data_IF_838860585705
#
_entry.id   IF_838860585705
#
_cell.length_a   1.000
_cell.length_b   1.000
_cell.length_c   1.000
_cell.angle_alpha   90.00
_cell.angle_beta   90.00
_cell.angle_gamma   90.00
#
_symmetry.space_group_name_H-M   'P 1'
#
loop_
_entity.id
_entity.type
_entity.pdbx_description
1 polymer ?
#
# COMPACT_ATOMS: atom_id res chain seq x y z
N UNK A 1 23.27 3.27 -26.51
CA UNK A 1 23.16 2.23 -25.73
C UNK A 1 21.80 1.89 -26.05
N UNK A 2 21.36 0.61 -25.67
CA UNK A 2 20.43 -0.28 -25.24
C UNK A 2 19.81 -1.60 -24.46
N UNK A 3 19.20 -1.10 -23.40
CA UNK A 3 19.00 -2.12 -22.30
C UNK A 3 18.09 -3.50 -22.83
N UNK A 4 18.34 -4.48 -22.62
CA UNK A 4 17.01 -5.44 -22.23
C UNK A 4 16.30 -5.24 -20.75
N UNK A 5 15.16 -5.05 -21.13
CA UNK A 5 14.22 -4.75 -20.37
C UNK A 5 14.39 -6.60 -19.04
N UNK A 6 14.55 -5.69 -18.13
CA UNK A 6 14.45 -6.82 -16.88
C UNK A 6 13.46 -6.65 -15.97
N UNK A 7 12.73 -7.90 -15.64
CA UNK A 7 11.34 -8.25 -15.13
C UNK A 7 11.54 -7.40 -13.75
N UNK A 8 10.00 -6.61 -13.43
CA UNK A 8 10.24 -5.72 -12.30
C UNK A 8 11.50 -5.01 -11.77
N UNK A 9 11.86 -4.42 -12.63
CA UNK A 9 12.63 -2.96 -12.87
C UNK A 9 12.14 -2.37 -14.31
N UNK A 10 12.28 -0.70 -13.87
CA UNK A 10 12.20 0.10 -14.76
C UNK A 10 13.54 0.94 -15.04
N UNK A 11 14.20 0.77 -16.21
CA UNK A 11 15.07 1.35 -16.63
C UNK A 11 14.95 2.84 -17.05
N UNK A 12 15.79 3.25 -16.85
CA UNK A 12 16.25 4.98 -17.50
C UNK A 12 17.82 5.00 -18.03
N UNK A 13 17.46 5.33 -19.21
CA UNK A 13 19.23 5.82 -19.95
C UNK A 13 19.39 7.30 -20.04
N UNK A 14 20.53 7.44 -20.13
CA UNK A 14 21.14 8.64 -20.07
C UNK A 14 22.73 8.84 -20.50
N UNK A 15 22.57 8.55 -22.28
CA UNK A 15 23.69 8.77 -22.56
C UNK A 15 24.37 7.46 -23.00
N UNK A 16 25.58 7.61 -21.89
CA UNK A 16 25.86 6.22 -21.55
C UNK A 16 26.06 5.32 -19.85
N UNK A 17 24.75 5.75 -19.30
CA UNK A 17 24.63 5.67 -17.76
C UNK A 17 23.26 5.23 -17.86
N UNK A 18 23.54 3.90 -17.53
CA UNK A 18 21.68 2.88 -17.24
C UNK A 18 21.56 2.56 -16.13
N UNK A 19 20.53 3.38 -15.53
CA UNK A 19 19.95 3.35 -14.34
C UNK A 19 18.90 1.96 -13.95
N UNK A 20 18.92 1.31 -13.30
CA UNK A 20 17.72 0.50 -13.09
C UNK A 20 16.85 0.45 -11.58
N UNK A 21 15.61 0.72 -11.77
CA UNK A 21 14.61 1.08 -10.36
C UNK A 21 14.12 -0.20 -10.54
N UNK A 22 14.01 -0.92 -9.09
CA UNK A 22 12.84 -2.34 -8.64
C UNK A 22 11.74 -1.58 -8.38
N UNK A 23 10.74 -2.27 -9.52
CA UNK A 23 9.22 -1.95 -9.08
C UNK A 23 8.63 -3.28 -8.73
N UNK A 24 7.37 -3.10 -8.09
CA UNK A 24 6.57 -3.92 -7.54
C UNK A 24 5.21 -2.84 -7.10
N UNK A 25 4.05 -3.81 -6.94
CA UNK A 25 2.79 -3.40 -6.48
C UNK A 25 2.59 -4.43 -5.61
N UNK A 26 1.50 -4.05 -4.41
CA UNK A 26 1.19 -5.10 -3.33
C UNK A 26 -0.33 -4.53 -2.80
N UNK A 27 -0.90 -4.70 -2.14
CA UNK A 27 -2.15 -4.54 -1.78
C UNK A 27 -2.09 -4.40 0.09
N UNK A 28 -2.98 -4.11 0.78
CA UNK A 28 -3.14 -4.18 2.36
C UNK A 28 -4.57 -4.31 1.90
N UNK A 29 -4.81 -5.31 3.28
CA UNK A 29 -6.22 -5.57 3.51
C UNK A 29 -6.30 -6.10 4.76
N UNK A 30 -7.98 -5.75 5.31
CA UNK A 30 -7.73 -6.27 6.68
C UNK A 30 -9.51 -6.45 7.51
N UNK A 31 -9.74 -6.74 7.97
CA UNK A 31 -11.03 -6.53 8.66
C UNK A 31 -10.94 -6.56 10.29
N UNK A 32 -11.91 -5.65 10.58
CA UNK A 32 -12.00 -4.97 11.78
C UNK A 32 -12.81 -5.68 12.67
N UNK A 33 -12.09 -6.49 13.38
CA UNK A 33 -12.84 -7.61 14.63
C UNK A 33 -13.42 -7.02 16.27
N UNK A 34 -14.51 -6.81 16.34
CA UNK A 34 -15.08 -6.62 17.80
C UNK A 34 -15.16 -7.59 18.48
N UNK A 35 -14.36 -7.57 19.71
CA UNK A 35 -14.69 -8.58 20.57
C UNK A 35 -15.75 -7.67 21.81
N UNK A 36 -16.51 -7.57 21.81
CA UNK A 36 -17.43 -6.91 22.65
C UNK A 36 -18.91 -7.19 23.08
N UNK A 37 -19.04 -8.52 22.54
CA UNK A 37 -20.50 -9.11 22.89
C UNK A 37 -21.89 -8.39 22.21
N UNK A 38 -21.44 -8.15 21.18
CA UNK A 38 -22.24 -6.78 20.79
C UNK A 38 -22.62 -5.52 21.10
N UNK A 39 -22.31 -4.73 21.55
CA UNK A 39 -22.16 -3.78 22.77
C UNK A 39 -22.99 -2.51 21.85
N UNK A 40 -23.76 -2.01 22.16
CA UNK A 40 -25.09 -0.93 21.53
C UNK A 40 -24.59 0.06 20.94
N UNK A 41 -23.23 0.67 21.55
CA UNK A 41 -22.64 1.77 21.57
C UNK A 41 -21.80 1.32 20.75
N UNK A 42 -21.41 1.31 19.86
CA UNK A 42 -20.45 0.52 18.48
C UNK A 42 -20.33 1.73 17.51
N UNK A 43 -19.46 2.94 17.36
CA UNK A 43 -20.00 3.27 16.27
C UNK A 43 -20.19 3.04 14.78
N UNK A 44 -21.19 3.65 14.03
CA UNK A 44 -21.35 3.05 12.90
C UNK A 44 -20.23 3.13 11.70
N UNK A 45 -18.93 3.91 11.97
CA UNK A 45 -18.11 3.63 10.95
C UNK A 45 -16.90 3.99 11.65
N UNK A 46 -15.77 3.60 11.38
CA UNK A 46 -14.05 3.89 11.67
C UNK A 46 -13.55 4.41 10.80
N UNK A 47 -12.46 5.41 11.15
CA UNK A 47 -11.35 5.10 9.92
C UNK A 47 -10.41 4.74 10.45
N UNK A 48 -9.75 3.85 9.15
CA UNK A 48 -8.20 2.82 9.16
C UNK A 48 -7.56 3.52 7.71
N UNK A 49 -6.29 4.19 8.71
CA UNK A 49 -5.46 4.89 8.18
C UNK A 49 -3.97 3.65 7.01
N UNK A 50 -3.87 3.76 6.57
CA UNK A 50 -2.59 2.89 6.35
C UNK A 50 -1.30 3.70 6.15
N UNK A 51 -0.41 3.19 6.74
CA UNK A 51 0.98 4.05 6.62
C UNK A 51 1.84 3.58 6.22
N UNK A 52 2.59 4.53 5.40
CA UNK A 52 3.95 4.02 4.83
C UNK A 52 5.05 4.97 5.22
N UNK A 53 6.11 3.98 6.28
CA UNK A 53 6.85 4.29 6.70
C UNK A 53 6.55 4.88 7.94
N UNK A 54 5.67 5.20 8.58
CA UNK A 54 4.99 5.51 9.78
C UNK A 54 4.09 7.16 8.96
N UNK A 55 4.33 7.53 7.85
CA UNK A 55 3.47 8.56 7.70
C UNK A 55 1.94 8.26 6.92
N UNK A 56 1.03 8.20 7.27
CA UNK A 56 -0.29 8.21 6.71
C UNK A 56 -0.42 8.70 5.41
N UNK A 57 -0.37 7.48 4.30
CA UNK A 57 -0.60 7.98 2.78
C UNK A 57 -2.30 7.94 2.63
N UNK A 58 -3.03 7.30 3.15
CA UNK A 58 -4.42 6.89 2.45
C UNK A 58 -5.68 6.43 4.15
N UNK A 59 -6.87 7.20 3.98
CA UNK A 59 -7.65 6.96 4.75
C UNK A 59 -8.89 6.21 4.20
N UNK A 60 -9.57 4.79 4.65
CA UNK A 60 -10.14 4.54 4.21
C UNK A 60 -11.63 4.42 5.34
N UNK A 61 -13.00 4.93 4.94
CA UNK A 61 -13.67 4.56 6.22
C UNK A 61 -14.81 3.25 5.91
N UNK A 62 -14.42 2.64 7.02
CA UNK A 62 -15.05 1.12 7.36
C UNK A 62 -16.13 1.00 8.50
N UNK A 63 -17.39 0.59 7.76
CA UNK A 63 -18.80 0.23 8.69
C UNK A 63 -19.02 -0.83 8.59
N UNK A 64 -20.29 -1.00 9.16
CA UNK A 64 -20.72 -2.39 8.93
C UNK A 64 -21.45 -2.87 7.85
N UNK A 65 -21.84 -1.39 6.89
CA UNK A 65 -22.31 -1.49 5.84
C UNK A 65 -21.10 -2.35 4.58
N UNK A 66 -19.56 -2.26 4.83
CA UNK A 66 -18.60 -2.68 4.13
C UNK A 66 -17.90 -4.00 4.98
N UNK A 67 -18.63 -4.67 5.56
CA UNK A 67 -18.48 -5.91 6.22
C UNK A 67 -17.57 -5.50 7.22
N UNK A 68 -17.22 -4.86 8.23
CA UNK A 68 -16.19 -4.04 8.81
C UNK A 68 -14.67 -4.28 8.00
N UNK A 69 -14.37 -4.31 6.22
CA UNK A 69 -13.53 -5.10 5.35
C UNK A 69 -12.85 -3.50 5.00
N UNK A 70 -11.45 -3.41 4.81
CA UNK A 70 -10.37 -2.32 4.08
C UNK A 70 -9.77 -3.00 3.25
N UNK A 71 -9.50 -2.83 2.16
CA UNK A 71 -8.48 -2.77 1.21
C UNK A 71 -7.87 -1.81 0.47
N UNK A 72 -6.15 -1.43 0.09
CA UNK A 72 -5.85 -0.72 0.02
C UNK A 72 -4.85 -1.05 -1.57
N UNK A 73 -5.09 -0.80 -2.81
CA UNK A 73 -4.49 -1.49 -3.51
C UNK A 73 -3.27 -0.61 -3.96
N UNK A 74 -2.54 -0.94 -5.00
CA UNK A 74 -1.76 -0.41 -6.04
C UNK A 74 -0.50 0.17 -5.84
N UNK A 75 0.02 -0.18 -4.48
CA UNK A 75 0.78 0.15 -3.17
C UNK A 75 2.10 -0.11 -3.90
N UNK A 76 3.16 0.88 -3.93
CA UNK A 76 4.28 0.76 -4.39
C UNK A 76 5.44 -0.40 -3.49
N UNK A 77 6.04 -1.13 -3.85
CA UNK A 77 6.88 -1.88 -2.77
C UNK A 77 7.85 -0.92 -2.71
N UNK A 78 9.02 -0.47 -3.70
CA UNK A 78 9.85 -0.15 -3.68
C UNK A 78 9.83 1.52 -3.69
N UNK A 79 10.58 2.79 -3.40
CA UNK A 79 11.08 3.63 -3.44
C UNK A 79 11.45 4.23 -4.57
N UNK A 80 11.81 5.64 -5.28
CA UNK A 80 12.63 5.72 -6.26
C UNK A 80 14.35 5.30 -5.73
N UNK A 81 14.73 4.78 -4.78
CA UNK A 81 16.11 4.45 -4.60
C UNK A 81 16.09 2.44 -4.56
N UNK A 82 15.11 2.21 -5.12
CA UNK A 82 15.17 0.54 -4.75
C UNK A 82 14.59 0.25 -3.16
N UNK A 83 14.47 1.06 -2.16
CA UNK A 83 14.09 0.44 -1.05
C UNK A 83 13.24 0.19 -0.53
N UNK A 84 12.33 -1.11 -0.25
CA UNK A 84 11.27 -1.44 0.31
C UNK A 84 10.30 -0.50 1.32
N UNK A 85 9.11 -0.29 1.17
CA UNK A 85 8.37 0.04 2.19
C UNK A 85 7.65 -0.26 3.09
N UNK A 86 7.64 0.28 4.16
CA UNK A 86 7.00 -0.36 5.01
C UNK A 86 5.53 -0.26 5.35
N UNK A 87 4.71 -0.88 5.42
CA UNK A 87 3.23 -0.68 5.62
C UNK A 87 2.77 -1.26 6.64
#
# INVERSE_FOLDING_TARGET
>A
MKEQPVAGYQSDVHGYDITNTKVGETKVEGTKTWKDDNAKDRPEMIQVDLLQNGTVIATQEVSKATGWKYEFKDLAVYDANGVAYKY
#
